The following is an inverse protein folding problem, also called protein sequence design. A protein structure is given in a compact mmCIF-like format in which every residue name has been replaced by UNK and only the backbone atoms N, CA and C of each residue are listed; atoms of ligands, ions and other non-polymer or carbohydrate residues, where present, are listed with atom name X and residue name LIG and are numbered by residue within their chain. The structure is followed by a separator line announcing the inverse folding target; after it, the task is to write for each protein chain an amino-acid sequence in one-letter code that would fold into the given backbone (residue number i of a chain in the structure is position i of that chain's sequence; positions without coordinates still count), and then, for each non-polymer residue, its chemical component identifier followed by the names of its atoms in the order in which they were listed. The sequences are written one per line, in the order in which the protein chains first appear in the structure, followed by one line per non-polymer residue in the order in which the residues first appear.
data_IF_154646044859
#
_entry.id   IF_154646044859
#
_cell.length_a   1.000
_cell.length_b   1.000
_cell.length_c   1.000
_cell.angle_alpha   90.00
_cell.angle_beta   90.00
_cell.angle_gamma   90.00
#
_symmetry.space_group_name_H-M   'P 1'
#
loop_
_entity.id
_entity.type
_entity.pdbx_description
1 polymer ?
#
# COMPACT_ATOMS: atom_id res chain seq x y z
N UNK A 1 4.42 2.88 -2.06
CA UNK A 1 5.18 1.76 -1.71
C UNK A 1 6.05 1.86 -0.54
N UNK A 2 7.10 2.81 -0.02
CA UNK A 2 7.29 3.06 1.05
C UNK A 2 6.45 3.36 1.95
N UNK A 3 6.12 4.31 1.55
CA UNK A 3 5.01 5.38 3.06
C UNK A 3 4.55 4.07 3.12
N UNK A 4 4.00 3.43 2.62
CA UNK A 4 3.44 2.05 3.11
C UNK A 4 3.67 1.13 4.39
N UNK A 5 4.66 0.88 3.49
CA UNK A 5 5.90 0.20 4.58
C UNK A 5 6.79 0.65 5.75
N UNK A 6 6.80 2.10 5.53
CA UNK A 6 6.81 3.11 6.49
C UNK A 6 5.49 2.83 7.69
N UNK A 7 4.52 3.47 7.37
CA UNK A 7 3.47 3.29 8.19
C UNK A 7 3.35 2.08 8.66
N UNK A 8 3.29 1.02 8.05
CA UNK A 8 3.40 -0.68 8.63
C UNK A 8 4.92 -0.44 9.94
N UNK A 9 5.47 -0.37 9.65
CA UNK A 9 6.55 -0.55 10.78
C UNK A 9 6.87 0.91 12.01
N UNK A 10 5.89 1.74 11.93
CA UNK A 10 6.01 2.70 12.63
C UNK A 10 4.51 2.41 13.67
N UNK A 11 3.56 1.45 13.58
CA UNK A 11 2.65 0.77 14.42
C UNK A 11 1.18 1.88 13.63
N UNK A 12 1.34 2.25 12.42
CA UNK A 12 0.43 3.30 12.11
C UNK A 12 -1.01 2.11 11.04
N UNK A 13 -1.98 3.14 11.24
CA UNK A 13 -2.98 2.45 10.22
C UNK A 13 -2.54 3.51 8.84
N UNK A 14 -2.93 2.04 7.67
CA UNK A 14 -2.91 2.95 6.67
C UNK A 14 -4.24 2.33 5.60
N UNK A 15 -4.51 3.47 4.98
CA UNK A 15 -5.50 3.31 4.19
C UNK A 15 -4.64 3.82 2.37
N UNK A 16 -4.65 2.54 2.13
CA UNK A 16 -4.65 2.64 0.29
C UNK A 16 -5.79 3.10 -0.53
N UNK A 17 -5.79 4.17 -1.08
CA UNK A 17 -6.74 4.76 -2.17
C UNK A 17 -6.66 4.21 -3.53
N UNK A 18 -7.60 3.96 -4.23
CA UNK A 18 -7.80 3.94 -5.92
C UNK A 18 -7.38 5.77 -6.49
N UNK A 19 -6.51 5.36 -7.19
CA UNK A 19 -6.46 6.67 -7.98
C UNK A 19 -7.54 7.01 -9.26
N UNK A 20 -8.41 5.95 -9.08
CA UNK A 20 -9.41 6.26 -9.96
C UNK A 20 -11.20 6.86 -9.43
N UNK A 21 -10.60 6.87 -7.75
CA UNK A 21 -11.99 7.61 -7.03
C UNK A 21 -12.09 9.01 -7.41
N UNK A 22 -13.54 8.96 -7.39
CA UNK A 22 -13.54 10.76 -7.31
C UNK A 22 -13.48 11.27 -5.97
N UNK A 23 -13.54 12.61 -5.88
CA UNK A 23 -12.56 13.47 -5.13
C UNK A 23 -13.47 13.11 -4.06
N UNK A 24 -14.49 13.22 -4.40
CA UNK A 24 -15.70 13.33 -2.79
C UNK A 24 -15.50 11.59 -2.36
N UNK A 25 -16.01 10.70 -3.59
CA UNK A 25 -15.35 9.46 -2.88
C UNK A 25 -14.09 9.28 -1.87
N UNK A 26 -12.75 9.49 -2.77
CA UNK A 26 -11.79 9.72 -1.79
C UNK A 26 -11.83 11.05 -0.24
N UNK A 27 -12.36 11.95 -0.57
CA UNK A 27 -12.98 12.46 0.67
C UNK A 27 -13.74 11.68 1.71
N UNK A 28 -14.59 11.17 1.49
CA UNK A 28 -15.24 10.27 2.00
C UNK A 28 -14.69 9.10 2.86
N UNK A 29 -13.22 8.48 2.25
CA UNK A 29 -12.76 7.40 2.63
C UNK A 29 -11.58 8.26 3.74
N UNK A 30 -11.18 9.22 3.04
CA UNK A 30 -10.22 10.03 4.39
C UNK A 30 -10.54 10.15 5.63
N UNK A 31 -12.06 11.01 5.35
CA UNK A 31 -12.83 11.14 6.33
C UNK A 31 -13.42 10.23 7.27
N UNK A 32 -14.20 8.81 7.11
CA UNK A 32 -14.44 7.65 7.39
C UNK A 32 -13.21 6.74 8.18
N UNK A 33 -12.04 6.66 7.64
CA UNK A 33 -11.18 6.15 8.36
C UNK A 33 -10.51 6.78 9.21
N UNK A 34 -10.23 8.66 9.44
CA UNK A 34 -9.97 9.16 10.60
C UNK A 34 -8.56 10.04 10.38
N UNK A 35 -8.29 10.06 8.86
CA UNK A 35 -6.75 10.03 8.83
C UNK A 35 -6.30 11.20 9.43
N UNK A 36 -4.92 11.39 9.60
CA UNK A 36 -4.46 12.62 10.25
C UNK A 36 -2.92 12.83 9.02
N UNK A 37 -2.96 12.87 8.30
CA UNK A 37 -1.95 12.18 6.83
C UNK A 37 -2.71 12.00 5.63
N UNK A 38 -2.85 12.59 4.96
CA UNK A 38 -3.02 12.09 3.18
C UNK A 38 -1.65 12.60 2.30
N UNK A 39 -1.41 11.60 1.74
CA UNK A 39 -0.02 11.60 0.69
C UNK A 39 -0.89 11.28 -0.72
N UNK A 40 -0.70 11.98 -1.67
CA UNK A 40 -1.20 11.98 -3.31
C UNK A 40 0.07 12.59 -4.47
N UNK A 41 -0.24 12.55 -5.26
CA UNK A 41 1.41 12.59 -6.32
C UNK A 41 0.83 13.14 -7.03
N UNK A 42 1.93 14.29 -7.80
CA UNK A 42 1.91 15.08 -8.92
C UNK A 42 0.98 14.89 -9.94
N UNK A 43 1.15 13.11 -10.31
CA UNK A 43 -0.06 12.76 -11.22
C UNK A 43 -1.35 12.81 -10.96
N UNK A 44 -1.96 13.08 -9.52
CA UNK A 44 -3.35 13.15 -9.52
C UNK A 44 -3.21 14.73 -8.96
N UNK A 45 -2.69 15.55 -9.60
CA UNK A 45 -3.13 16.80 -9.09
C UNK A 45 -4.21 17.94 -9.18
N UNK A 46 -4.72 17.75 -10.35
CA UNK A 46 -6.54 17.86 -10.12
C UNK A 46 -7.52 17.29 -9.34
N UNK A 47 -7.12 16.14 -8.95
CA UNK A 47 -8.17 15.64 -8.00
C UNK A 47 -7.80 16.33 -6.52
N UNK A 48 -6.54 16.21 -6.30
CA UNK A 48 -6.06 16.66 -5.18
C UNK A 48 -6.45 18.59 -5.02
N UNK A 49 -6.79 19.01 -5.54
CA UNK A 49 -7.31 21.01 -6.21
C UNK A 49 -8.76 20.67 -5.72
N UNK A 50 -9.19 20.01 -6.07
CA UNK A 50 -11.23 19.54 -5.53
C UNK A 50 -11.16 19.44 -4.23
N UNK A 51 -9.94 18.23 -3.61
CA UNK A 51 -9.82 17.41 -2.23
C UNK A 51 -9.27 19.06 -1.03
N UNK A 52 -8.36 19.63 -1.74
CA UNK A 52 -7.80 20.90 -0.70
C UNK A 52 -8.86 21.52 0.44
N UNK A 53 -10.26 21.75 -0.13
CA UNK A 53 -10.62 22.33 1.21
C UNK A 53 -11.60 21.76 1.82
N UNK A 54 -11.71 20.40 1.56
CA UNK A 54 -12.76 19.72 1.81
C UNK A 54 -12.13 19.10 3.18
N UNK A 55 -10.97 18.41 2.77
CA UNK A 55 -9.95 17.87 3.93
C UNK A 55 -9.09 19.18 4.92
N UNK A 56 -10.18 19.65 5.63
CA UNK A 56 -9.55 20.37 7.13
C UNK A 56 -8.98 19.42 7.98
N UNK A 57 -8.16 19.66 8.66
CA UNK A 57 -7.23 18.89 9.93
C UNK A 57 -6.24 18.39 9.44
N UNK A 58 -6.40 17.73 8.19
CA UNK A 58 -5.50 16.78 7.37
C UNK A 58 -3.91 17.38 7.15
N UNK A 59 -2.83 16.71 7.34
CA UNK A 59 -1.45 17.13 6.83
C UNK A 59 -1.47 16.42 5.26
N UNK A 60 -1.64 17.67 4.54
CA UNK A 60 -1.56 17.30 3.04
C UNK A 60 -0.09 17.13 2.42
N UNK A 61 0.55 15.76 1.73
CA UNK A 61 1.88 15.71 1.08
C UNK A 61 1.52 15.20 -0.66
N UNK A 62 2.43 15.74 -1.30
CA UNK A 62 2.34 15.64 -2.63
C UNK A 62 3.86 14.72 -3.05
N UNK A 63 3.98 13.93 -3.55
CA UNK A 63 5.10 13.52 -4.19
C UNK A 63 5.13 14.07 -5.36
N UNK A 64 6.54 13.98 -6.07
CA UNK A 64 6.50 14.59 -7.19
C UNK A 64 6.70 16.15 -7.30
N UNK A 65 6.52 16.90 -6.26
CA UNK A 65 6.13 18.30 -6.20
C UNK A 65 5.06 18.86 -5.52
N UNK A 66 4.43 19.79 -5.02
CA UNK A 66 3.50 20.68 -4.58
C UNK A 66 2.38 21.41 -5.31
N UNK A 67 1.39 21.45 -4.57
CA UNK A 67 -0.06 22.01 -5.25
C UNK A 67 -1.03 22.74 -4.24
N UNK A 68 -1.02 23.99 -4.10
CA UNK A 68 -2.05 24.47 -3.13
C UNK A 68 -1.28 24.30 -1.95
N UNK A 69 -2.01 23.44 -0.66
CA UNK A 69 -2.09 23.32 0.54
C UNK A 69 -1.38 21.74 0.52
N UNK A 70 -1.17 21.31 -0.40
CA UNK A 70 -0.18 20.05 -0.23
C UNK A 70 1.54 20.10 -0.48
N UNK A 71 1.99 20.30 0.35
CA UNK A 71 3.14 20.22 0.73
C UNK A 71 4.06 19.21 0.24
N UNK A 72 5.20 19.50 -0.20
CA UNK A 72 6.56 18.70 -1.26
C UNK A 72 6.33 17.55 -0.14
N UNK A 73 6.37 15.90 -0.28
CA UNK A 73 6.76 15.33 0.50
C UNK A 73 8.02 14.64 0.73
N UNK A 74 8.98 14.80 -0.34
CA UNK A 74 10.78 14.85 -0.44
C UNK A 74 10.99 15.66 0.59
N UNK A 75 10.28 16.82 0.78
CA UNK A 75 11.10 18.44 1.33
C UNK A 75 10.75 18.18 2.79
N UNK A 76 9.36 18.01 2.78
CA UNK A 76 8.89 17.33 4.38
C UNK A 76 10.10 15.93 4.91
N UNK A 77 10.61 15.05 4.17
CA UNK A 77 11.49 13.85 4.43
C UNK A 77 12.82 14.58 4.91
N UNK A 78 13.30 15.15 4.06
CA UNK A 78 14.56 15.72 3.33
C UNK A 78 15.57 15.56 4.59
N UNK A 79 15.22 15.91 6.28
CA UNK A 79 16.23 16.59 7.05
C UNK A 79 15.60 15.31 8.40
N UNK A 80 14.70 14.54 7.68
CA UNK A 80 14.19 13.52 9.05
C UNK A 80 15.77 12.05 8.85
N UNK A 81 15.85 11.74 10.20
CA UNK A 81 16.55 10.55 10.61
C UNK A 81 16.39 9.42 9.52
N UNK A 82 17.01 8.72 8.99
CA UNK A 82 17.22 7.36 7.95
C UNK A 82 17.58 6.22 8.79
N UNK A 83 17.68 6.27 9.84
CA UNK A 83 17.93 5.24 10.51
C UNK A 83 16.56 4.81 11.45
N UNK A 84 16.15 3.30 11.77
CA UNK A 84 15.37 3.13 12.26
C UNK A 84 14.65 3.90 13.64
N UNK A 85 13.37 3.57 13.69
CA UNK A 85 12.72 4.48 15.11
C UNK A 85 12.72 3.14 16.33
N UNK A 86 13.44 3.73 17.21
CA UNK A 86 13.40 2.87 18.17
C UNK A 86 12.42 2.01 19.00
N UNK A 87 11.32 2.04 18.90
CA UNK A 87 9.95 1.47 19.05
C UNK A 87 9.30 1.03 17.90
N UNK A 88 9.76 0.66 17.05
CA UNK A 88 9.60 -0.16 15.95
C UNK A 88 8.22 -1.14 16.20
N UNK A 89 6.96 -1.10 15.65
CA UNK A 89 6.28 -2.07 15.96
C UNK A 89 4.80 -2.39 14.57
N UNK A 90 4.19 -3.34 14.85
CA UNK A 90 3.16 -3.61 13.73
C UNK A 90 2.23 -2.68 13.42
N UNK A 91 2.29 -1.90 12.16
CA UNK A 91 0.84 -1.25 11.86
C UNK A 91 -0.09 -2.06 11.00
N UNK A 92 -1.22 -1.68 10.90
CA UNK A 92 -2.29 -2.20 9.98
C UNK A 92 -2.69 -1.57 8.54
N UNK A 93 -3.60 -1.98 8.04
CA UNK A 93 -4.13 -1.79 6.85
C UNK A 93 -5.57 -1.80 7.15
N UNK A 94 -6.39 -0.80 6.86
CA UNK A 94 -7.57 -0.67 6.59
C UNK A 94 -8.00 -0.25 5.44
N UNK A 95 -8.24 -1.37 4.67
CA UNK A 95 -8.66 -1.31 3.38
C UNK A 95 -10.28 -1.14 2.66
N UNK A 96 -10.68 -0.26 1.67
CA UNK A 96 -12.28 -0.66 1.71
C UNK A 96 -12.37 -1.24 0.23
N UNK A 97 -13.50 -2.05 0.57
CA UNK A 97 -14.26 -2.54 -0.59
C UNK A 97 -15.51 -1.51 -1.13
N UNK A 98 -15.74 -1.79 -2.37
CA UNK A 98 -16.92 -1.45 -3.26
C UNK A 98 -18.12 -0.96 -2.61
N UNK A 99 -18.57 -1.86 -1.85
CA UNK A 99 -19.33 -2.65 -0.64
C UNK A 99 -21.00 -2.34 -1.78
N UNK A 100 -21.83 -3.06 -1.72
CA UNK A 100 -23.08 -3.03 -2.59
C UNK A 100 -24.04 -2.65 -2.00
N UNK A 101 -23.56 -1.35 -1.82
CA UNK A 101 -24.78 -0.53 -1.34
C UNK A 101 -24.36 1.07 -1.61
N UNK A 102 -23.47 1.46 -2.21
CA UNK A 102 -23.23 2.27 -3.24
C UNK A 102 -21.94 3.12 -2.25
N UNK A 103 -21.85 2.68 -0.96
CA UNK A 103 -20.41 3.90 -0.08
C UNK A 103 -19.02 2.53 0.11
N UNK A 104 -18.39 2.80 0.09
CA UNK A 104 -17.11 1.93 0.44
C UNK A 104 -17.08 1.28 1.66
N UNK A 105 -17.03 0.45 2.00
CA UNK A 105 -16.84 0.02 3.57
C UNK A 105 -15.33 -0.06 4.05
N UNK A 106 -14.92 0.34 5.46
CA UNK A 106 -13.52 0.10 5.34
C UNK A 106 -13.68 -1.16 5.95
N UNK A 107 -12.58 -2.04 6.06
CA UNK A 107 -11.90 -3.28 6.58
C UNK A 107 -11.24 -2.91 7.94
N UNK A 108 -11.44 -2.52 9.18
CA UNK A 108 -10.50 -2.40 9.80
C UNK A 108 -9.94 -3.42 10.80
N UNK A 109 -8.50 -4.16 11.02
CA UNK A 109 -8.23 -4.90 11.91
C UNK A 109 -7.96 -4.34 13.23
N UNK A 110 -7.81 -4.60 14.53
CA UNK A 110 -7.34 -4.21 15.75
C UNK A 110 -5.66 -4.04 15.28
N UNK A 111 -4.91 -3.04 15.88
CA UNK A 111 -3.76 -3.06 15.90
C UNK A 111 -3.77 -3.92 17.11
N UNK A 112 -2.87 -5.22 17.05
CA UNK A 112 -1.99 -5.85 17.89
C UNK A 112 -0.43 -5.17 17.83
N UNK A 113 -0.22 -4.42 19.19
CA UNK A 113 1.05 -4.01 19.24
C UNK A 113 2.52 -5.00 19.17
N UNK A 114 3.28 -5.47 18.29
CA UNK A 114 3.73 -6.14 18.06
C UNK A 114 5.17 -5.74 17.76
N UNK A 115 6.05 -5.57 18.84
CA UNK A 115 7.80 -5.30 18.31
C UNK A 115 8.13 -5.87 16.94
N UNK A 116 9.15 -5.29 16.76
CA UNK A 116 9.45 -5.84 15.11
C UNK A 116 11.19 -6.00 15.45
N UNK A 117 11.86 -6.95 15.17
CA UNK A 117 11.35 -8.03 14.00
C UNK A 117 10.46 -9.23 14.15
N UNK A 118 9.70 -9.59 13.84
CA UNK A 118 8.72 -11.03 14.16
C UNK A 118 9.85 -12.10 14.34
N UNK A 119 9.32 -12.60 15.76
CA UNK A 119 9.49 -14.22 15.84
C UNK A 119 9.19 -15.09 14.88
N UNK A 120 9.19 -16.05 14.15
CA UNK A 120 8.15 -17.05 13.37
C UNK A 120 7.28 -17.39 13.86
N UNK A 121 7.65 -17.42 15.44
CA UNK A 121 6.27 -18.37 16.48
C UNK A 121 5.36 -17.36 16.64
N UNK A 122 5.08 -16.09 16.32
CA UNK A 122 4.06 -14.92 16.39
C UNK A 122 2.96 -15.50 15.48
N UNK A 123 1.91 -15.47 16.02
CA UNK A 123 0.41 -15.94 15.33
C UNK A 123 -0.25 -14.78 14.53
N UNK A 124 0.65 -13.88 14.12
CA UNK A 124 -0.07 -13.02 12.94
C UNK A 124 1.42 -12.23 11.98
N UNK A 125 1.83 -13.55 11.80
CA UNK A 125 2.68 -13.17 10.76
C UNK A 125 1.56 -13.52 8.94
N UNK A 126 0.51 -12.85 9.29
CA UNK A 126 -0.35 -12.67 7.77
C UNK A 126 0.09 -13.39 6.88
N UNK A 127 -0.05 -13.23 5.75
CA UNK A 127 -0.30 -13.67 4.34
C UNK A 127 1.40 -14.36 4.27
N UNK A 128 2.37 -14.14 4.78
CA UNK A 128 3.79 -13.82 5.09
C UNK A 128 3.65 -16.07 5.04
N UNK A 129 3.16 -16.54 6.32
CA UNK A 129 2.89 -17.77 6.46
C UNK A 129 2.23 -18.31 5.48
N UNK A 130 1.33 -17.82 4.61
CA UNK A 130 0.33 -18.25 3.81
C UNK A 130 1.60 -18.58 2.37
N UNK A 131 2.27 -17.59 1.63
CA UNK A 131 3.15 -17.54 1.07
C UNK A 131 4.38 -18.41 0.80
N UNK A 132 4.52 -18.52 2.51
CA UNK A 132 5.64 -19.71 2.40
C UNK A 132 5.29 -21.27 2.30
N UNK A 133 4.50 -21.53 3.08
CA UNK A 133 3.54 -22.93 3.61
C UNK A 133 2.66 -23.28 2.56
N UNK A 134 2.27 -22.97 1.25
CA UNK A 134 1.38 -23.21 0.21
C UNK A 134 2.11 -22.53 -1.20
N UNK A 135 2.86 -22.01 -0.85
CA UNK A 135 3.83 -21.52 -2.63
C UNK A 135 5.27 -21.69 -2.39
N UNK A 136 5.91 -21.68 -1.33
CA UNK A 136 6.82 -22.06 -1.49
C UNK A 136 8.25 -21.05 -1.40
N UNK A 137 7.35 -19.92 -1.18
CA UNK A 137 8.11 -18.48 -1.40
C UNK A 137 9.66 -18.58 -0.21
N UNK A 138 10.23 -18.09 -0.51
CA UNK A 138 11.52 -17.81 0.04
C UNK A 138 12.38 -16.58 -0.17
N UNK A 139 13.22 -16.13 0.58
CA UNK A 139 14.34 -14.72 -0.38
C UNK A 139 14.88 -14.65 -1.17
N UNK A 140 14.89 -15.89 -1.97
CA UNK A 140 15.26 -16.01 -3.55
C UNK A 140 14.30 -15.79 -4.31
N UNK A 141 12.96 -15.86 -3.73
CA UNK A 141 11.78 -15.56 -4.85
C UNK A 141 11.02 -14.34 -5.90
N UNK A 142 10.93 -14.37 -6.64
CA UNK A 142 10.96 -13.19 -7.71
C UNK A 142 8.86 -13.45 -7.74
N UNK A 143 8.65 -12.31 -6.81
CA UNK A 143 6.90 -11.58 -7.24
C UNK A 143 6.80 -10.65 -8.13
N UNK A 144 5.87 -11.20 -9.26
CA UNK A 144 5.18 -10.19 -9.69
C UNK A 144 3.68 -9.61 -9.42
N UNK A 145 3.79 -8.59 -9.14
CA UNK A 145 2.35 -8.22 -8.55
C UNK A 145 1.69 -7.35 -9.89
N UNK A 146 0.95 -7.66 -10.51
CA UNK A 146 0.26 -7.04 -12.09
C UNK A 146 -0.88 -5.76 -11.40
N UNK A 147 -1.79 -6.22 -10.77
CA UNK A 147 -2.72 -5.54 -10.29
C UNK A 147 -2.49 -4.48 -9.11
N UNK A 148 -3.29 -3.67 -9.08
CA UNK A 148 -2.98 -2.98 -7.83
C UNK A 148 -3.55 -2.91 -6.83
N UNK A 149 -1.86 -1.68 -5.92
CA UNK A 149 -1.88 -2.64 -4.38
C UNK A 149 -2.65 -1.85 -3.71
N UNK A 150 -3.51 -0.79 -4.10
CA UNK A 150 -5.03 -0.64 -3.48
C UNK A 150 -6.13 -1.80 -3.14
N UNK A 151 -6.00 -3.33 -3.69
CA UNK A 151 -6.67 -3.85 -3.37
C UNK A 151 -6.25 -4.77 -2.34
N UNK A 152 -6.77 -5.76 -1.15
CA UNK A 152 -6.43 -6.45 -0.37
C UNK A 152 -5.50 -7.26 -0.82
N UNK A 153 -5.66 -8.57 -1.49
CA UNK A 153 -5.12 -9.67 -2.18
C UNK A 153 -3.52 -9.09 -2.75
N UNK A 154 -3.69 -7.99 -3.91
CA UNK A 154 -2.16 -7.38 -4.33
C UNK A 154 -1.15 -6.89 -3.05
N UNK A 155 -2.14 -6.12 -2.63
CA UNK A 155 -1.33 -5.49 -1.14
C UNK A 155 -0.92 -6.67 -0.37
N UNK A 156 -1.53 -7.71 -0.15
CA UNK A 156 -1.15 -8.91 0.45
C UNK A 156 0.02 -9.60 0.76
N UNK A 157 -0.16 -10.04 -0.60
CA UNK A 157 0.87 -10.78 -1.21
C UNK A 157 2.23 -10.29 -1.51
N UNK A 158 2.18 -9.01 -1.90
CA UNK A 158 3.11 -8.06 -1.92
C UNK A 158 3.92 -8.01 -0.46
N UNK A 159 3.02 -7.53 -0.02
CA UNK A 159 3.57 -7.57 1.49
C UNK A 159 4.36 -9.07 2.23
N UNK A 160 4.03 -9.92 1.60
CA UNK A 160 4.14 -11.20 2.24
C UNK A 160 5.39 -11.88 1.94
N UNK A 161 5.46 -11.92 0.49
CA UNK A 161 7.04 -11.95 -0.42
C UNK A 161 7.88 -10.63 0.39
N UNK A 162 7.53 -9.96 -0.01
CA UNK A 162 8.61 -8.28 1.01
C UNK A 162 8.82 -9.05 2.42
N UNK A 163 7.83 -9.51 3.05
CA UNK A 163 8.44 -9.70 4.40
C UNK A 163 9.79 -11.03 4.76
N UNK A 164 9.51 -11.89 3.53
CA UNK A 164 10.72 -12.63 3.34
C UNK A 164 11.78 -12.59 2.62
N UNK A 165 11.91 -11.29 2.32
CA UNK A 165 13.35 -10.49 1.76
C UNK A 165 13.24 -10.92 0.31
N UNK A 166 12.23 -11.37 -0.37
CA UNK A 166 11.65 -11.49 -1.55
C UNK A 166 11.75 -10.25 -2.51
N UNK A 167 12.27 -10.53 -3.72
CA UNK A 167 12.11 -9.22 -4.74
C UNK A 167 10.82 -9.31 -5.23
N UNK A 168 10.12 -8.24 -5.47
CA UNK A 168 8.85 -7.47 -5.64
C UNK A 168 8.87 -6.99 -6.88
N UNK A 169 8.27 -7.24 -8.11
CA UNK A 169 8.44 -6.82 -9.28
C UNK A 169 6.20 -5.85 -9.60
N UNK A 170 6.51 -4.42 -9.30
CA UNK A 170 5.14 -4.29 -9.48
C UNK A 170 5.03 -2.98 -10.87
N UNK A 171 4.01 -3.58 -11.63
CA UNK A 171 3.20 -2.99 -12.60
C UNK A 171 2.42 -1.56 -12.11
N UNK A 172 2.65 -0.68 -12.74
CA UNK A 172 2.21 0.47 -11.85
C UNK A 172 0.64 0.08 -12.59
N UNK A 173 0.56 -0.39 -13.76
CA UNK A 173 -0.71 -0.32 -14.86
C UNK A 173 -0.73 -2.58 -15.72
N UNK A 174 -1.59 -3.05 -15.37
CA UNK A 174 -1.29 -3.92 -15.85
C UNK A 174 -1.94 -4.16 -17.16
N UNK A 175 -0.75 -4.19 -18.02
CA UNK A 175 -0.41 -4.62 -19.57
C UNK A 175 -0.25 -6.22 -19.92
N UNK A 176 -0.47 -6.65 -20.93
CA UNK A 176 -0.30 -8.50 -20.68
C UNK A 176 0.95 -8.41 -21.03
N UNK A 177 1.72 -7.51 -22.43
CA UNK A 177 3.31 -7.76 -22.88
C UNK A 177 4.30 -7.12 -22.10
N UNK A 178 3.63 -6.20 -21.11
CA UNK A 178 4.62 -5.45 -20.07
C UNK A 178 4.58 -7.04 -18.80
N UNK A 179 3.93 -7.71 -18.45
CA UNK A 179 3.73 -8.99 -17.52
C UNK A 179 4.66 -10.13 -18.34
N UNK A 180 4.39 -10.15 -19.41
CA UNK A 180 4.92 -11.09 -19.96
C UNK A 180 6.89 -10.87 -19.84
N UNK A 181 7.28 -9.67 -20.24
CA UNK A 181 8.46 -9.06 -20.49
C UNK A 181 8.93 -9.50 -18.86
N UNK A 182 8.15 -9.09 -18.51
CA UNK A 182 8.83 -8.71 -16.62
C UNK A 182 8.92 -10.27 -16.07
N UNK A 183 7.99 -11.42 -16.39
CA UNK A 183 8.31 -13.08 -16.23
C UNK A 183 9.72 -13.33 -16.60
N UNK A 184 10.06 -12.68 -18.16
CA UNK A 184 10.47 -13.19 -18.73
C UNK A 184 12.46 -12.77 -18.04
N UNK A 185 12.07 -11.09 -17.85
CA UNK A 185 13.51 -10.54 -17.79
C UNK A 185 13.90 -10.68 -16.46
N UNK A 186 12.89 -10.66 -15.47
CA UNK A 186 13.19 -11.16 -14.33
C UNK A 186 13.49 -12.24 -12.90
N UNK A 187 12.49 -13.63 -14.25
CA UNK A 187 13.31 -14.81 -14.45
C UNK A 187 12.18 -15.02 -13.19
N UNK A 188 10.49 -14.25 -13.19
CA UNK A 188 9.30 -14.50 -11.95
C UNK A 188 8.62 -16.05 -11.44
N UNK A 189 9.09 -15.93 -10.21
CA UNK A 189 8.48 -17.60 -9.70
C UNK A 189 6.99 -17.56 -9.03
N UNK A 190 6.54 -16.61 -8.65
CA UNK A 190 5.42 -16.31 -8.34
C UNK A 190 4.56 -14.79 -8.40
N UNK A 191 3.23 -15.09 -8.57
CA UNK A 191 2.28 -13.98 -9.21
C UNK A 191 1.26 -14.37 -9.04
N UNK A 192 -0.05 -12.81 -8.40
CA UNK A 192 -0.85 -13.29 -8.25
C UNK A 192 -2.44 -13.00 -9.64
N UNK A 193 -2.92 -13.33 -9.69
CA UNK A 193 -4.23 -12.60 -10.92
C UNK A 193 -5.09 -12.99 -10.75
N UNK A 194 -5.82 -12.24 -11.38
CA UNK A 194 -7.30 -12.35 -11.36
C UNK A 194 -8.00 -12.76 -12.75
N UNK A 195 -9.06 -13.62 -12.90
CA UNK A 195 -9.20 -14.01 -14.24
C UNK A 195 -9.32 -13.32 -15.36
N UNK A 196 -10.24 -12.15 -15.26
CA UNK A 196 -9.72 -11.26 -16.21
C UNK A 196 -8.08 -10.87 -17.00
N UNK A 197 -7.47 -11.20 -16.81
CA UNK A 197 -6.30 -11.13 -16.65
C UNK A 197 -5.58 -11.97 -17.96
N UNK A 198 -6.42 -12.97 -17.65
CA UNK A 198 -5.97 -13.67 -18.71
C UNK A 198 -6.74 -14.12 -19.77
N UNK A 199 -7.40 -13.26 -20.49
CA UNK A 199 -8.69 -12.85 -21.93
C UNK A 199 -8.22 -12.09 -22.45
#
# INVERSE_FOLDING_TARGET
EMCIRDSYRSGLKYTAISWRLQASEVEYIVKDCGAKVFITSKFLEESAKDLSSSLEGVNKFMLDGESGDFLSYEDAIRNMPNTPIEDECQGASMLYSSGTTGKPKGVSREIKISPLPYTPDEEDVGLTRVVQGLYSASEDSVYLSPAPLYHSAPMGFNTGFLALGATSIILEKFDPEAALAAIEKYKVTHSQWVPTMFV
#
